data_IF_036381465470
#
_entry.id   IF_036381465470
#
_cell.length_a   1.000
_cell.length_b   1.000
_cell.length_c   1.000
_cell.angle_alpha   90.00
_cell.angle_beta   90.00
_cell.angle_gamma   90.00
#
_symmetry.space_group_name_H-M   'P 1'
#
loop_
_entity.id
_entity.type
_entity.pdbx_description
1 polymer ?
#
# COMPACT_ATOMS: atom_id res chain seq x y z
N UNK A 1 20.31 -13.67 14.35
CA UNK A 1 19.96 -13.23 15.93
C UNK A 1 18.56 -12.85 16.01
N UNK A 2 17.86 -13.72 17.30
CA UNK A 2 16.30 -13.08 17.54
C UNK A 2 16.32 -11.53 17.99
N UNK A 3 15.19 -11.06 17.68
CA UNK A 3 14.80 -9.27 17.76
C UNK A 3 14.34 -9.22 18.67
N UNK A 4 15.08 -8.22 19.38
CA UNK A 4 14.39 -7.68 21.46
C UNK A 4 13.04 -7.45 21.52
N UNK A 5 12.11 -8.16 21.83
CA UNK A 5 10.81 -7.32 21.95
C UNK A 5 10.83 -6.38 22.39
N UNK A 6 9.74 -5.49 22.45
CA UNK A 6 9.94 -4.56 23.48
C UNK A 6 9.16 -4.35 24.20
N UNK A 7 8.71 -5.16 25.64
CA UNK A 7 9.14 -5.37 26.49
C UNK A 7 10.84 -5.43 26.69
N UNK A 8 11.50 -6.13 26.37
CA UNK A 8 12.48 -6.48 26.56
C UNK A 8 13.74 -5.24 26.77
N UNK A 9 13.28 -4.45 24.96
CA UNK A 9 14.04 -3.01 25.01
C UNK A 9 13.99 -1.97 26.30
N UNK A 10 12.95 -1.90 26.78
CA UNK A 10 12.71 -1.02 28.16
C UNK A 10 13.22 -1.95 29.09
N UNK A 11 13.19 -2.94 29.78
CA UNK A 11 14.14 -3.94 30.60
C UNK A 11 15.35 -3.49 30.17
N UNK A 12 15.99 -3.57 29.62
CA UNK A 12 17.45 -3.04 28.57
C UNK A 12 17.69 -1.52 29.35
N UNK A 13 16.61 -0.93 28.75
CA UNK A 13 17.10 0.65 29.13
C UNK A 13 16.68 0.80 31.09
N UNK A 14 15.77 0.23 31.28
CA UNK A 14 15.72 0.37 33.01
C UNK A 14 17.40 -0.17 33.37
N UNK A 15 17.54 -1.42 32.93
CA UNK A 15 19.09 -1.72 33.32
C UNK A 15 19.84 -0.32 33.14
N UNK A 16 20.09 0.12 31.91
CA UNK A 16 20.95 1.19 31.69
C UNK A 16 21.06 2.41 32.67
N UNK A 17 19.85 2.72 32.75
CA UNK A 17 19.06 4.04 33.50
C UNK A 17 19.80 3.48 35.01
N UNK A 18 19.77 2.20 35.40
CA UNK A 18 20.06 1.96 36.84
C UNK A 18 21.98 2.11 36.83
N UNK A 19 22.57 2.24 35.96
CA UNK A 19 23.90 2.48 35.80
C UNK A 19 24.99 1.21 35.64
N UNK A 20 23.79 0.09 35.07
CA UNK A 20 24.80 -0.99 34.80
C UNK A 20 25.35 -0.59 33.25
N UNK A 21 26.99 -1.08 33.21
CA UNK A 21 27.73 -1.17 31.69
C UNK A 21 26.63 -1.99 30.88
N UNK A 22 26.91 -1.00 29.47
CA UNK A 22 26.37 -2.00 28.07
C UNK A 22 26.48 -3.64 27.92
N UNK A 23 27.89 -3.88 28.31
CA UNK A 23 28.19 -5.37 28.48
C UNK A 23 27.61 -6.53 29.04
N UNK A 24 27.52 -5.46 30.27
CA UNK A 24 26.67 -6.47 31.30
C UNK A 24 24.90 -6.86 31.28
N UNK A 25 24.63 -5.73 30.45
CA UNK A 25 23.44 -6.05 29.52
C UNK A 25 23.35 -6.71 28.75
N UNK A 26 24.34 -6.45 27.74
CA UNK A 26 24.33 -7.39 26.65
C UNK A 26 24.56 -8.98 27.06
N UNK A 27 25.13 -9.42 28.18
CA UNK A 27 25.27 -10.36 28.66
C UNK A 27 23.82 -10.99 29.32
N UNK A 28 23.60 -10.61 29.75
CA UNK A 28 22.51 -10.34 30.33
C UNK A 28 20.99 -10.82 30.31
N UNK A 29 21.06 -10.48 28.56
CA UNK A 29 19.68 -10.37 27.84
C UNK A 29 20.24 -11.53 26.47
N UNK A 30 21.55 -11.93 26.52
CA UNK A 30 22.15 -12.52 25.34
C UNK A 30 22.33 -12.37 23.93
N UNK A 31 22.30 -10.73 24.01
CA UNK A 31 22.60 -10.47 22.41
C UNK A 31 23.63 -9.50 22.82
N UNK A 32 24.92 -9.47 21.52
CA UNK A 32 25.39 -8.67 21.19
C UNK A 32 25.61 -7.38 21.39
N UNK A 33 25.75 -6.27 20.05
CA UNK A 33 25.28 -4.95 19.78
C UNK A 33 24.38 -4.38 19.95
N UNK A 34 23.36 -5.17 19.93
CA UNK A 34 22.12 -4.57 20.05
C UNK A 34 21.60 -3.44 20.84
N UNK A 35 22.12 -3.83 22.42
CA UNK A 35 21.98 -2.96 23.02
C UNK A 35 22.36 -1.64 23.02
N UNK A 36 23.81 -1.45 22.77
CA UNK A 36 24.33 -0.37 22.27
C UNK A 36 23.58 0.31 20.94
N UNK A 37 23.44 -0.45 20.22
CA UNK A 37 22.33 0.60 19.07
C UNK A 37 20.57 -0.07 19.62
N UNK A 38 20.50 -0.02 20.72
CA UNK A 38 19.38 0.59 21.07
C UNK A 38 19.53 2.20 21.84
N UNK A 39 20.56 1.99 22.86
CA UNK A 39 20.72 3.50 23.42
C UNK A 39 20.95 4.37 22.64
N UNK A 40 22.04 3.99 21.61
CA UNK A 40 22.55 5.23 20.25
C UNK A 40 20.45 5.34 19.49
N UNK A 41 19.98 4.63 19.14
CA UNK A 41 18.49 5.46 18.56
C UNK A 41 17.71 5.83 19.58
N UNK A 42 17.83 5.40 20.95
CA UNK A 42 16.46 6.40 21.76
C UNK A 42 17.33 7.91 22.21
N UNK A 43 18.71 8.00 21.87
CA UNK A 43 19.41 9.55 22.28
C UNK A 43 18.92 9.70 20.76
N UNK A 44 18.72 9.12 19.47
CA UNK A 44 18.88 10.04 18.34
C UNK A 44 16.89 10.23 17.95
N UNK A 45 16.05 9.23 18.45
CA UNK A 45 14.89 9.40 18.15
C UNK A 45 13.72 9.12 19.05
N UNK A 46 14.25 9.73 20.58
CA UNK A 46 13.35 9.69 22.18
C UNK A 46 12.32 8.55 21.75
N UNK A 47 12.92 7.27 21.09
CA UNK A 47 11.64 6.62 21.09
C UNK A 47 12.48 4.56 20.88
N UNK A 48 11.67 4.26 21.08
CA UNK A 48 12.17 2.63 21.46
C UNK A 48 11.65 1.55 20.29
N UNK A 49 10.35 2.15 20.13
CA UNK A 49 9.52 1.54 18.51
C UNK A 49 10.10 1.43 17.65
N UNK A 50 10.12 0.51 16.50
CA UNK A 50 10.88 0.33 15.55
C UNK A 50 10.67 1.27 14.59
N UNK A 51 11.61 1.58 13.94
CA UNK A 51 11.62 3.13 12.63
C UNK A 51 10.44 2.14 11.58
N UNK A 52 9.98 2.89 10.78
CA UNK A 52 9.20 2.88 10.08
C UNK A 52 9.84 1.67 8.50
N UNK A 53 10.03 0.91 7.91
CA UNK A 53 10.69 0.11 7.06
C UNK A 53 9.69 1.08 5.65
N UNK A 54 10.84 1.16 4.98
CA UNK A 54 10.71 1.72 3.90
C UNK A 54 10.24 0.71 2.84
N UNK A 55 10.37 -0.38 2.84
CA UNK A 55 9.38 -1.51 2.32
C UNK A 55 10.53 -1.56 0.46
N UNK A 56 9.76 -2.49 0.11
CA UNK A 56 10.45 -2.82 -1.12
C UNK A 56 9.55 -2.18 -2.25
N UNK A 57 10.67 -0.89 -2.96
CA UNK A 57 10.26 -0.01 -4.05
C UNK A 57 8.88 -0.57 -4.88
N UNK A 58 8.48 -0.25 -5.66
CA UNK A 58 7.18 0.31 -6.24
C UNK A 58 8.09 -0.76 -8.11
N UNK A 59 7.44 -1.50 -8.33
CA UNK A 59 7.94 -1.95 -9.73
C UNK A 59 7.29 -1.06 -10.66
N UNK A 60 6.28 0.34 -10.34
CA UNK A 60 5.61 1.07 -11.32
C UNK A 60 6.29 2.37 -10.83
N UNK A 61 6.31 3.34 -11.73
CA UNK A 61 6.24 4.89 -11.44
C UNK A 61 4.75 5.43 -10.99
N UNK A 62 4.65 6.49 -10.57
CA UNK A 62 3.54 7.52 -10.17
C UNK A 62 3.12 7.65 -11.76
N UNK A 63 3.80 8.40 -12.71
CA UNK A 63 3.22 8.98 -13.99
C UNK A 63 3.01 6.97 -14.73
N UNK A 64 3.54 6.10 -14.68
CA UNK A 64 2.69 5.31 -14.95
C UNK A 64 1.65 4.86 -14.48
N UNK A 65 1.30 4.80 -12.89
CA UNK A 65 0.36 4.86 -12.25
C UNK A 65 -0.81 5.33 -12.92
N UNK A 66 -0.98 6.81 -12.85
CA UNK A 66 -1.69 8.00 -13.67
C UNK A 66 -2.26 7.55 -14.83
N UNK A 67 -1.13 6.81 -16.07
CA UNK A 67 -1.95 6.82 -17.16
C UNK A 67 -2.57 5.33 -17.05
N UNK A 68 -1.95 4.16 -16.31
CA UNK A 68 -2.49 3.56 -16.43
C UNK A 68 -4.37 3.51 -16.09
N UNK A 69 -4.55 4.74 -14.82
CA UNK A 69 -5.79 5.03 -14.46
C UNK A 69 -6.54 5.66 -15.43
N UNK A 70 -6.08 6.60 -16.37
CA UNK A 70 -6.71 7.60 -17.14
C UNK A 70 -7.25 6.18 -18.18
N UNK A 71 -5.89 5.61 -19.13
CA UNK A 71 -6.36 4.47 -20.02
C UNK A 71 -7.71 3.44 -19.85
N UNK A 72 -7.70 2.88 -18.49
CA UNK A 72 -8.95 2.23 -17.70
C UNK A 72 -10.40 3.00 -17.82
N UNK A 73 -10.37 4.36 -17.36
CA UNK A 73 -11.68 5.27 -17.16
C UNK A 73 -11.65 5.59 -18.48
N UNK A 74 -10.80 5.59 -19.78
CA UNK A 74 -11.48 6.21 -21.01
C UNK A 74 -12.28 5.24 -21.59
N UNK A 75 -11.38 3.48 -21.62
CA UNK A 75 -11.92 2.44 -21.65
C UNK A 75 -12.02 1.55 -20.90
N UNK A 76 -13.12 1.31 -20.36
CA UNK A 76 -13.65 0.45 -19.02
C UNK A 76 -13.66 -0.96 -19.53
N UNK A 77 -13.59 -1.40 -20.73
CA UNK A 77 -13.19 -3.08 -20.77
C UNK A 77 -11.92 -3.49 -21.25
N UNK A 78 -10.77 -2.30 -20.71
CA UNK A 78 -9.50 -2.90 -21.14
C UNK A 78 -9.21 -3.28 -20.06
N UNK A 79 -8.68 -4.85 -20.59
CA UNK A 79 -8.15 -6.11 -19.61
C UNK A 79 -6.61 -5.53 -18.99
N UNK A 80 -6.67 -5.93 -17.93
CA UNK A 80 -5.59 -5.25 -17.07
C UNK A 80 -4.25 -6.65 -17.41
N UNK A 81 -4.47 -7.84 -18.46
CA UNK A 81 -3.77 -8.22 -18.52
C UNK A 81 -2.92 -7.72 -19.95
N UNK A 82 -3.79 -6.88 -21.03
CA UNK A 82 -3.36 -5.98 -22.06
C UNK A 82 -2.69 -4.94 -21.93
N UNK A 83 -3.00 -4.07 -20.52
CA UNK A 83 -2.41 -3.26 -19.84
C UNK A 83 -1.03 -3.67 -19.94
N UNK A 84 -0.73 -5.02 -19.16
CA UNK A 84 0.66 -5.59 -18.45
C UNK A 84 1.45 -5.53 -19.47
N UNK A 85 0.86 -5.84 -20.69
CA UNK A 85 1.64 -6.31 -22.18
C UNK A 85 2.46 -4.83 -22.16
N UNK A 86 1.42 -3.99 -22.60
CA UNK A 86 2.01 -2.49 -22.88
C UNK A 86 2.41 -1.99 -21.80
N UNK A 87 2.61 -1.78 -21.14
CA UNK A 87 3.09 -0.81 -19.80
C UNK A 87 4.44 -1.26 -19.35
N UNK A 88 5.29 -0.65 -19.62
CA UNK A 88 7.05 -1.40 -19.02
C UNK A 88 7.00 -0.53 -17.58
N UNK A 89 7.04 -1.06 -16.26
CA UNK A 89 7.62 -0.86 -15.28
C UNK A 89 8.71 0.58 -15.37
N UNK A 90 9.25 -0.02 -13.81
CA UNK A 90 10.23 0.96 -13.46
C UNK A 90 11.80 0.31 -14.26
N UNK A 91 12.82 0.75 -14.56
CA UNK A 91 13.82 0.22 -15.28
C UNK A 91 13.42 -0.36 -16.73
N UNK A 92 12.61 -0.10 -17.13
CA UNK A 92 11.76 -1.20 -18.16
C UNK A 92 11.74 -2.47 -18.07
N UNK A 93 11.05 -2.97 -16.49
CA UNK A 93 10.76 -4.21 -16.40
C UNK A 93 9.20 -4.68 -16.75
N UNK A 94 9.23 -5.94 -16.87
CA UNK A 94 7.65 -6.48 -17.19
C UNK A 94 6.88 -5.91 -15.61
N UNK A 95 5.53 -6.03 -15.77
CA UNK A 95 4.99 -5.95 -14.80
C UNK A 95 3.88 -6.71 -15.22
N UNK A 96 3.35 -7.49 -14.36
CA UNK A 96 2.33 -8.56 -14.20
C UNK A 96 0.99 -8.04 -14.34
N UNK A 97 -0.19 -8.90 -15.13
CA UNK A 97 -1.43 -8.11 -14.22
C UNK A 97 -1.73 -7.98 -13.17
N UNK A 98 -1.64 -8.56 -12.24
CA UNK A 98 -1.64 -8.71 -10.44
C UNK A 98 -1.23 -6.63 -10.05
N UNK A 99 -0.31 -6.57 -10.85
CA UNK A 99 0.42 -5.20 -10.30
C UNK A 99 -0.67 -4.20 -11.03
N UNK A 100 -0.87 -4.15 -12.13
CA UNK A 100 -1.98 -3.08 -12.81
C UNK A 100 -3.07 -3.29 -11.63
N UNK A 101 -3.72 -4.77 -11.48
CA UNK A 101 -5.27 -4.66 -10.70
C UNK A 101 -4.80 -4.07 -9.16
N UNK A 102 -3.74 -4.16 -8.84
CA UNK A 102 -3.84 -3.59 -7.74
C UNK A 102 -3.21 -1.92 -7.32
N UNK A 103 -2.58 -1.53 -8.83
CA UNK A 103 -2.78 0.47 -8.91
C UNK A 103 -4.12 0.76 -9.04
N UNK A 104 -4.95 0.36 -10.05
CA UNK A 104 -5.99 0.33 -10.22
C UNK A 104 -6.87 0.14 -9.13
N UNK A 105 -6.53 -0.73 -8.07
CA UNK A 105 -7.90 -0.47 -6.96
C UNK A 105 -7.21 0.29 -5.75
N UNK A 106 -5.90 0.64 -6.08
CA UNK A 106 -5.43 1.95 -4.91
C UNK A 106 -5.94 2.93 -5.60
N UNK A 107 -6.26 2.97 -6.68
CA UNK A 107 -7.09 4.36 -7.23
C UNK A 107 -8.74 4.45 -7.37
N UNK A 108 -8.83 3.32 -6.89
CA UNK A 108 -10.57 2.86 -6.64
C UNK A 108 -11.40 2.30 -7.66
N UNK A 109 -10.41 2.05 -8.07
CA UNK A 109 -11.06 1.41 -9.64
C UNK A 109 -11.20 0.08 -9.46
N UNK A 110 -12.53 -0.65 -9.64
CA UNK A 110 -12.06 -2.12 -9.82
C UNK A 110 -13.19 -2.68 -10.91
N UNK A 111 -12.78 -3.50 -11.05
CA UNK A 111 -13.57 -4.66 -12.26
C UNK A 111 -15.15 -4.82 -11.91
N UNK A 112 -16.35 -4.28 -12.97
CA UNK A 112 -17.36 -4.36 -12.42
C UNK A 112 -18.31 -5.07 -13.79
N UNK A 113 -19.45 -5.62 -13.53
CA UNK A 113 -20.05 -6.10 -14.92
C UNK A 113 -20.68 -4.97 -15.61
N UNK A 114 -20.99 -5.09 -16.59
CA UNK A 114 -21.84 -3.99 -17.43
C UNK A 114 -23.15 -4.12 -17.37
N UNK A 115 -23.96 -3.39 -17.28
CA UNK A 115 -25.16 -3.77 -16.99
C UNK A 115 -25.43 -4.66 -18.30
N UNK A 116 -26.98 -5.73 -18.20
CA UNK A 116 -27.31 -6.32 -19.03
C UNK A 116 -28.95 -6.24 -19.20
N UNK A 117 -29.23 -5.88 -20.48
CA UNK A 117 -30.54 -5.64 -20.35
C UNK A 117 -31.39 -5.23 -21.66
N UNK A 118 -32.20 -4.35 -21.83
CA UNK A 118 -32.61 -4.13 -23.46
C UNK A 118 -31.48 -2.45 -23.46
N UNK A 119 -31.23 -2.43 -24.70
CA UNK A 119 -30.85 -0.68 -24.69
C UNK A 119 -32.23 0.23 -25.15
N UNK A 120 -31.66 1.36 -24.05
CA UNK A 120 -32.98 1.86 -24.29
C UNK A 120 -32.38 3.10 -25.31
N UNK A 121 -33.50 3.34 -26.49
CA UNK A 121 -33.30 4.20 -27.35
C UNK A 121 -33.58 5.68 -26.66
N UNK A 122 -33.16 6.65 -27.37
CA UNK A 122 -33.56 8.43 -27.07
C UNK A 122 -34.79 8.40 -27.01
N UNK A 123 -35.94 7.75 -27.40
CA UNK A 123 -37.70 7.95 -27.20
C UNK A 123 -37.79 7.30 -25.85
N UNK A 124 -37.32 5.88 -25.78
CA UNK A 124 -37.62 5.29 -24.47
C UNK A 124 -36.73 6.16 -23.13
N UNK A 125 -36.19 7.07 -23.68
CA UNK A 125 -34.87 7.64 -22.35
C UNK A 125 -36.36 8.47 -21.96
N UNK A 126 -36.33 9.21 -22.83
CA UNK A 126 -37.55 10.99 -22.62
C UNK A 126 -39.04 10.17 -21.84
N UNK A 127 -39.29 9.33 -22.84
CA UNK A 127 -40.76 8.71 -22.57
C UNK A 127 -40.93 8.41 -20.95
N UNK A 128 -39.73 7.74 -20.23
CA UNK A 128 -39.81 6.74 -19.12
C UNK A 128 -39.41 8.25 -18.39
N UNK A 129 -38.47 9.05 -18.60
CA UNK A 129 -37.93 10.38 -17.27
C UNK A 129 -39.12 11.30 -17.21
N UNK A 130 -39.79 11.42 -18.77
CA UNK A 130 -41.43 12.09 -18.24
C UNK A 130 -42.83 11.38 -17.19
N UNK A 131 -42.58 10.06 -17.71
CA UNK A 131 -43.73 9.13 -16.54
C UNK A 131 -43.27 9.60 -15.34
N UNK A 132 -41.80 9.14 -15.10
CA UNK A 132 -41.48 9.91 -13.82
C UNK A 132 -41.54 10.28 -12.89
N UNK A 133 -41.30 11.59 -13.51
CA UNK A 133 -41.72 13.04 -13.40
C UNK A 133 -43.28 13.39 -12.80
N UNK A 134 -43.65 13.02 -13.92
CA UNK A 134 -45.58 12.58 -13.51
C UNK A 134 -46.23 11.89 -12.27
N UNK A 135 -44.92 11.38 -12.07
CA UNK A 135 -45.62 10.08 -10.83
C UNK A 135 -44.61 10.61 -10.08
N UNK A 136 -43.99 11.59 -9.83
CA UNK A 136 -42.87 11.59 -8.48
C UNK A 136 -43.90 12.21 -7.07
N UNK A 137 -44.22 11.70 -6.64
CA UNK A 137 -44.97 11.68 -5.50
C UNK A 137 -44.42 13.17 -4.42
#
# INVERSE_FOLDING_TARGET
>A
MPRLSEVDRHRALGLLQAGLPISEVSLRMNVNRTIFRLRQRLHETNTVSDRPHSGRPRSTTQRQDRNLVRNHVNNRFLSASASSRQTRGRNNQRISANTVRRRLSTSGLSARRPYFGPILTQRHRHQRTIWAQEHAA
#
